data_IF_183157122703
#
_entry.id   IF_183157122703
#
_cell.length_a   1.000
_cell.length_b   1.000
_cell.length_c   1.000
_cell.angle_alpha   90.00
_cell.angle_beta   90.00
_cell.angle_gamma   90.00
#
_symmetry.space_group_name_H-M   'P 1'
#
loop_
_entity.id
_entity.type
_entity.pdbx_description
1 polymer ?
#
# COMPACT_ATOMS: atom_id res chain seq x y z
N UNK A 1 15.08 18.07 -1.65
CA UNK A 1 14.33 19.03 -1.10
C UNK A 1 14.11 19.28 -0.04
N UNK A 2 13.33 20.71 -0.29
CA UNK A 2 13.13 21.59 1.77
C UNK A 2 11.33 21.30 1.87
N UNK A 3 11.24 20.75 2.65
CA UNK A 3 9.93 20.96 2.89
C UNK A 3 9.75 21.93 4.28
N UNK A 4 8.71 22.49 3.99
CA UNK A 4 8.54 23.39 5.41
C UNK A 4 6.64 22.76 5.93
N UNK A 5 6.56 22.52 6.70
CA UNK A 5 5.37 22.64 7.66
C UNK A 5 4.97 23.51 8.54
N UNK A 6 3.98 24.60 8.28
CA UNK A 6 2.91 24.92 9.34
C UNK A 6 1.81 24.33 9.83
N UNK A 7 1.27 24.09 11.01
CA UNK A 7 -0.37 23.33 11.07
C UNK A 7 -0.35 23.69 12.57
N UNK A 8 -1.80 24.07 12.47
CA UNK A 8 -2.65 24.23 13.75
C UNK A 8 -3.69 23.66 13.35
N UNK A 9 -3.78 22.51 14.54
CA UNK A 9 -5.42 22.14 15.18
C UNK A 9 -6.32 22.35 16.31
N UNK A 10 -7.16 22.50 16.30
CA UNK A 10 -8.56 22.64 17.43
C UNK A 10 -8.83 21.62 17.86
N UNK A 11 -9.97 21.67 18.91
CA UNK A 11 -10.80 21.03 19.27
C UNK A 11 -11.89 21.52 20.41
N UNK A 12 -13.05 21.60 20.17
CA UNK A 12 -13.99 21.98 21.35
C UNK A 12 -14.99 21.04 21.51
N UNK A 13 -15.28 20.35 22.61
CA UNK A 13 -15.96 19.01 23.61
C UNK A 13 -16.71 19.91 24.35
N UNK A 14 -17.91 19.64 23.86
CA UNK A 14 -19.13 19.99 25.23
C UNK A 14 -20.58 19.36 24.78
N UNK A 15 -20.48 18.25 26.38
CA UNK A 15 -21.42 17.12 26.06
C UNK A 15 -21.02 16.07 25.22
N UNK A 16 -21.87 16.18 24.59
CA UNK A 16 -22.25 14.56 23.62
C UNK A 16 -21.79 15.71 22.25
N UNK A 17 -21.24 16.55 21.67
CA UNK A 17 -21.01 17.58 20.67
C UNK A 17 -19.22 17.37 21.07
N UNK A 18 -18.40 16.92 19.80
CA UNK A 18 -17.54 17.39 19.11
C UNK A 18 -17.10 18.07 18.21
N UNK A 19 -16.32 19.35 18.15
CA UNK A 19 -15.80 20.04 16.81
C UNK A 19 -14.75 20.15 17.03
N UNK A 20 -14.18 19.72 15.49
CA UNK A 20 -12.85 19.35 15.59
C UNK A 20 -12.35 20.10 14.05
N UNK A 21 -11.34 21.16 13.64
CA UNK A 21 -10.62 21.92 13.06
C UNK A 21 -9.32 22.03 12.73
N UNK A 22 -8.81 22.04 11.55
CA UNK A 22 -7.60 21.92 11.60
C UNK A 22 -6.96 23.20 10.19
N UNK A 23 -6.37 23.49 10.08
CA UNK A 23 -5.35 24.65 9.19
C UNK A 23 -4.16 23.59 8.75
N UNK A 24 -3.56 23.80 7.90
CA UNK A 24 -2.74 22.96 7.29
C UNK A 24 -1.49 23.97 5.96
N UNK A 25 -0.67 24.76 6.53
CA UNK A 25 0.45 25.22 4.91
C UNK A 25 1.38 24.15 4.68
N UNK A 26 2.22 23.70 3.59
CA UNK A 26 3.48 23.10 3.14
C UNK A 26 3.60 23.72 2.17
N UNK A 27 4.80 23.95 2.28
CA UNK A 27 5.82 24.33 0.98
C UNK A 27 7.09 22.87 0.93
N UNK A 28 6.88 22.86 -0.25
CA UNK A 28 8.32 21.99 -1.04
C UNK A 28 8.73 22.18 -2.20
N UNK A 29 9.90 22.67 -2.24
CA UNK A 29 10.95 23.04 -3.18
C UNK A 29 11.68 21.76 -3.56
N UNK A 30 11.82 21.44 -4.91
CA UNK A 30 12.16 19.92 -5.02
C UNK A 30 12.95 19.96 -6.35
N UNK A 31 14.18 20.17 -6.31
CA UNK A 31 15.52 19.68 -7.28
C UNK A 31 15.30 18.14 -7.97
N UNK A 32 15.17 17.93 -8.83
CA UNK A 32 14.97 16.24 -9.24
C UNK A 32 15.77 16.90 -10.67
N UNK A 33 16.61 15.62 -10.62
CA UNK A 33 17.59 14.97 -12.04
C UNK A 33 17.19 13.58 -12.49
N UNK A 34 16.35 13.24 -12.98
CA UNK A 34 16.39 12.02 -14.24
C UNK A 34 17.25 11.64 -15.50
N UNK A 35 18.20 10.81 -15.39
CA UNK A 35 18.78 9.93 -15.97
C UNK A 35 18.17 8.51 -16.57
N UNK A 36 17.79 8.53 -17.27
CA UNK A 36 17.40 6.65 -17.32
C UNK A 36 17.97 6.51 -19.06
N UNK A 37 18.78 5.70 -19.23
CA UNK A 37 18.83 4.91 -20.98
C UNK A 37 18.69 3.22 -20.48
N UNK A 38 18.32 3.19 -21.60
CA UNK A 38 17.79 1.42 -22.23
C UNK A 38 19.28 1.59 -22.78
N UNK A 39 19.94 0.24 -22.63
CA UNK A 39 20.97 -0.49 -23.80
C UNK A 39 20.33 -1.53 -23.79
N UNK A 40 20.18 -1.92 -25.34
CA UNK A 40 20.60 -3.14 -25.51
C UNK A 40 21.78 -3.71 -25.67
N UNK A 41 21.51 -5.03 -24.94
CA UNK A 41 22.41 -6.54 -24.85
C UNK A 41 22.16 -7.05 -25.17
N UNK A 42 23.56 -7.84 -26.67
CA UNK A 42 23.34 -9.08 -27.21
C UNK A 42 24.74 -10.03 -26.84
N UNK A 43 23.73 -10.96 -26.10
CA UNK A 43 25.01 -11.95 -25.48
C UNK A 43 26.27 -11.40 -24.77
N UNK A 44 26.17 -10.33 -23.95
CA UNK A 44 26.97 -9.45 -23.28
C UNK A 44 27.47 -8.39 -24.30
N UNK A 45 27.18 -8.25 -25.17
CA UNK A 45 27.58 -6.76 -26.10
C UNK A 45 26.77 -6.01 -25.81
N UNK A 46 26.83 -4.93 -26.20
CA UNK A 46 26.10 -3.97 -25.99
C UNK A 46 26.30 -3.35 -27.43
N UNK A 47 25.03 -3.09 -28.02
CA UNK A 47 24.49 -2.89 -29.51
C UNK A 47 24.12 -1.26 -29.92
N UNK A 48 24.65 -1.06 -31.04
CA UNK A 48 24.48 0.35 -31.02
C UNK A 48 23.25 0.51 -31.97
N UNK A 49 22.12 1.50 -31.60
CA UNK A 49 21.42 1.44 -32.64
C UNK A 49 22.08 2.21 -33.83
N UNK A 50 21.76 3.31 -34.85
CA UNK A 50 21.08 2.18 -35.64
C UNK A 50 21.03 0.78 -36.06
N UNK A 51 19.92 -0.06 -36.11
CA UNK A 51 19.76 -1.49 -36.12
C UNK A 51 19.79 -2.32 -38.07
N UNK A 52 19.71 -0.78 -38.52
CA UNK A 52 19.76 -1.27 -40.25
C UNK A 52 21.05 -1.42 -40.28
N UNK A 53 22.22 -1.11 -39.46
CA UNK A 53 23.74 -1.66 -39.83
C UNK A 53 23.96 -2.86 -38.95
N UNK A 54 23.15 -3.36 -38.42
CA UNK A 54 23.13 -4.23 -37.57
C UNK A 54 22.97 -5.48 -38.36
N UNK A 55 24.21 -6.19 -39.19
CA UNK A 55 23.91 -7.27 -39.79
C UNK A 55 24.36 -8.56 -38.26
N UNK A 56 23.86 -9.97 -38.53
CA UNK A 56 23.91 -10.92 -37.38
C UNK A 56 25.53 -11.54 -37.21
N UNK A 57 25.88 -10.66 -37.86
CA UNK A 57 27.51 -10.96 -37.76
C UNK A 57 27.97 -10.15 -36.57
N UNK A 58 28.24 -11.11 -35.01
CA UNK A 58 28.80 -10.59 -34.16
C UNK A 58 29.86 -10.11 -34.29
N UNK A 59 30.35 -9.33 -34.11
CA UNK A 59 32.20 -8.14 -34.74
C UNK A 59 32.64 -9.22 -33.42
N UNK A 60 33.90 -10.04 -33.72
CA UNK A 60 34.55 -10.71 -32.87
C UNK A 60 35.56 -8.93 -31.86
N UNK A 61 35.42 -8.61 -32.89
CA UNK A 61 36.03 -7.22 -32.23
C UNK A 61 35.59 -6.35 -31.10
N UNK A 62 35.84 -5.59 -29.90
CA UNK A 62 35.31 -4.37 -29.63
C UNK A 62 34.71 -3.33 -30.29
N UNK A 63 34.03 -2.97 -29.92
CA UNK A 63 32.92 -1.87 -30.44
C UNK A 63 33.84 -0.55 -30.38
N UNK A 64 34.91 -0.02 -31.42
CA UNK A 64 35.86 1.12 -30.96
C UNK A 64 34.72 2.84 -30.99
N UNK A 65 33.58 2.67 -30.90
CA UNK A 65 32.64 3.28 -30.95
C UNK A 65 31.98 3.65 -28.94
N UNK A 66 32.06 4.71 -28.46
CA UNK A 66 31.02 4.88 -27.13
C UNK A 66 29.62 4.39 -27.54
N UNK A 67 29.42 3.21 -26.23
CA UNK A 67 27.76 2.83 -26.81
C UNK A 67 27.05 3.99 -26.61
N UNK A 68 25.91 3.53 -27.08
CA UNK A 68 24.62 4.55 -27.29
C UNK A 68 23.86 4.06 -27.04
N UNK A 69 22.42 4.59 -25.85
CA UNK A 69 21.64 4.22 -25.50
C UNK A 69 20.66 3.84 -26.47
N UNK A 70 20.02 2.67 -26.32
CA UNK A 70 18.92 2.74 -27.16
C UNK A 70 17.46 3.72 -26.96
N UNK A 71 17.34 3.67 -26.11
CA UNK A 71 16.71 5.15 -25.55
C UNK A 71 17.01 5.89 -24.30
N UNK A 72 17.27 7.20 -24.37
CA UNK A 72 17.70 7.69 -23.57
C UNK A 72 16.46 8.66 -22.51
N UNK A 73 16.58 9.54 -21.51
CA UNK A 73 15.62 10.05 -21.07
C UNK A 73 16.44 10.65 -19.61
N UNK A 74 16.43 12.31 -20.15
CA UNK A 74 16.76 12.89 -19.46
C UNK A 74 16.29 14.67 -19.27
N UNK A 75 15.79 14.86 -17.94
CA UNK A 75 15.02 15.62 -17.20
C UNK A 75 16.00 16.71 -16.04
N UNK A 76 15.81 17.89 -16.01
CA UNK A 76 16.41 18.63 -14.61
C UNK A 76 15.00 19.53 -13.95
N UNK A 77 14.36 19.22 -13.55
CA UNK A 77 13.20 20.19 -13.08
C UNK A 77 13.65 20.78 -11.38
N UNK A 78 13.22 21.87 -11.57
CA UNK A 78 13.09 22.56 -10.34
C UNK A 78 11.36 22.69 -10.02
N UNK A 79 10.93 22.64 -9.13
CA UNK A 79 9.56 22.79 -8.38
C UNK A 79 9.25 23.54 -7.21
N UNK A 80 8.20 24.14 -7.21
CA UNK A 80 8.03 24.60 -6.04
C UNK A 80 6.23 24.31 -5.76
N UNK A 81 5.78 23.53 -5.00
CA UNK A 81 4.54 23.23 -4.60
C UNK A 81 4.25 23.93 -3.19
N UNK A 82 3.28 24.90 -3.32
CA UNK A 82 2.23 25.20 -2.18
C UNK A 82 0.68 24.45 -1.86
N UNK A 83 0.81 24.36 -0.49
CA UNK A 83 -0.39 23.37 -0.53
C UNK A 83 -1.07 24.82 0.90
N UNK A 84 -2.37 24.47 0.64
CA UNK A 84 -2.98 25.23 1.98
C UNK A 84 -4.31 23.92 2.07
N UNK A 85 -4.56 23.39 3.05
CA UNK A 85 -5.40 22.82 3.92
C UNK A 85 -6.17 22.61 4.75
N UNK A 86 -7.40 22.87 4.99
CA UNK A 86 -8.61 23.25 5.81
C UNK A 86 -9.27 22.07 6.07
N UNK A 87 -10.02 21.60 7.00
CA UNK A 87 -10.70 21.13 7.50
C UNK A 87 -11.50 21.59 8.55
N UNK A 88 -13.08 21.32 8.81
CA UNK A 88 -13.88 21.32 9.84
C UNK A 88 -14.66 19.94 9.79
N UNK A 89 -14.92 18.89 11.24
CA UNK A 89 -15.42 17.99 11.57
C UNK A 89 -16.24 18.01 12.66
N UNK A 90 -17.28 17.98 12.42
CA UNK A 90 -18.62 17.82 14.03
C UNK A 90 -18.89 16.36 14.08
N UNK A 91 -18.69 15.83 15.50
CA UNK A 91 -18.95 14.18 15.99
C UNK A 91 -20.13 14.81 17.20
N UNK A 92 -21.27 13.53 16.98
CA UNK A 92 -22.10 13.64 18.44
C UNK A 92 -22.50 11.83 18.17
N UNK A 93 -22.60 11.88 19.91
CA UNK A 93 -22.98 10.88 20.64
C UNK A 93 -24.43 10.65 20.75
N UNK A 94 -25.45 10.00 20.77
CA UNK A 94 -26.61 9.66 21.06
C UNK A 94 -27.34 8.27 22.04
N UNK A 95 -27.26 8.67 22.67
CA UNK A 95 -27.67 7.80 23.94
C UNK A 95 -29.13 7.15 23.98
N UNK A 96 -29.83 6.46 23.23
CA UNK A 96 -30.89 5.87 23.18
C UNK A 96 -31.46 4.98 24.15
N UNK A 97 -32.38 4.68 24.93
CA UNK A 97 -33.05 3.45 25.76
C UNK A 97 -32.86 1.98 24.93
N UNK A 98 -32.78 2.31 23.70
CA UNK A 98 -32.56 0.68 22.68
C UNK A 98 -31.15 0.52 21.88
N UNK A 99 -30.35 1.31 21.71
CA UNK A 99 -29.28 2.30 20.94
C UNK A 99 -28.28 3.08 21.33
N UNK A 100 -27.42 3.01 20.99
CA UNK A 100 -25.76 4.01 21.09
C UNK A 100 -25.46 4.02 19.62
N UNK A 101 -25.60 5.56 19.75
CA UNK A 101 -25.59 5.84 17.74
C UNK A 101 -23.99 6.66 18.24
N UNK A 102 -23.28 7.17 17.32
CA UNK A 102 -21.99 7.99 16.83
C UNK A 102 -22.41 8.34 15.42
N UNK A 103 -22.54 10.02 15.45
CA UNK A 103 -22.88 10.58 13.95
C UNK A 103 -21.42 11.73 13.72
N UNK A 104 -20.51 11.16 12.51
CA UNK A 104 -19.45 12.09 12.33
C UNK A 104 -19.93 12.39 10.64
N UNK A 105 -19.49 14.03 10.06
CA UNK A 105 -19.33 14.37 9.42
C UNK A 105 -18.69 15.70 9.54
N UNK A 106 -17.41 15.74 8.12
CA UNK A 106 -16.61 17.02 7.87
C UNK A 106 -16.43 16.94 6.61
N UNK A 107 -15.83 18.34 6.62
CA UNK A 107 -15.89 18.96 5.37
C UNK A 107 -14.01 19.00 4.92
N UNK A 108 -13.67 19.06 4.39
CA UNK A 108 -11.69 18.94 3.54
C UNK A 108 -12.01 20.23 2.52
N UNK A 109 -11.12 21.35 2.46
CA UNK A 109 -10.92 21.69 1.12
C UNK A 109 -9.29 21.59 1.27
N UNK A 110 -8.81 21.81 0.00
CA UNK A 110 -7.22 21.79 -0.80
C UNK A 110 -6.76 22.47 -1.50
N UNK A 111 -6.80 23.48 -1.42
CA UNK A 111 -5.88 24.85 -2.73
C UNK A 111 -4.09 24.11 -3.11
N UNK A 112 -4.01 23.84 -3.89
CA UNK A 112 -2.62 24.15 -4.16
C UNK A 112 -2.17 24.75 -5.74
N UNK A 113 -0.59 24.83 -5.45
CA UNK A 113 -0.09 25.46 -6.76
C UNK A 113 1.20 24.75 -6.51
N UNK A 114 1.42 24.96 -8.42
CA UNK A 114 2.83 23.87 -8.91
C UNK A 114 3.23 25.08 -9.46
N UNK A 115 4.04 25.38 -9.01
CA UNK A 115 5.07 26.52 -9.92
C UNK A 115 6.71 25.74 -10.09
N UNK A 116 7.27 26.55 -11.54
CA UNK A 116 8.82 25.93 -11.03
C UNK A 116 9.86 26.57 -12.15
N UNK A 117 10.91 26.70 -12.60
CA UNK A 117 11.85 27.09 -13.77
C UNK A 117 11.35 26.65 -15.36
N UNK A 118 10.71 27.06 -16.09
CA UNK A 118 10.03 27.04 -17.07
C UNK A 118 8.85 26.15 -17.10
N UNK A 119 8.20 26.36 -15.90
CA UNK A 119 6.86 25.72 -15.75
C UNK A 119 5.49 27.02 -15.21
N UNK A 120 5.04 26.77 -16.05
CA UNK A 120 3.70 27.65 -16.25
C UNK A 120 3.08 27.30 -14.48
N UNK A 121 2.59 28.33 -13.89
CA UNK A 121 2.31 28.05 -12.57
C UNK A 121 0.98 28.12 -12.82
N UNK A 122 -0.07 26.67 -12.28
CA UNK A 122 -1.19 26.25 -11.85
C UNK A 122 -1.78 26.09 -10.42
N UNK A 123 -2.67 26.68 -10.55
CA UNK A 123 -3.41 26.66 -8.99
C UNK A 123 -4.54 25.83 -9.17
N UNK A 124 -4.82 25.23 -8.08
CA UNK A 124 -6.16 24.57 -8.29
C UNK A 124 -6.65 23.97 -6.64
N UNK A 125 -7.84 24.02 -6.81
CA UNK A 125 -8.74 23.76 -5.80
C UNK A 125 -10.12 22.63 -5.41
N UNK A 126 -9.95 21.43 -4.20
CA UNK A 126 -11.07 20.54 -4.33
C UNK A 126 -11.55 20.48 -2.58
N UNK A 127 -12.44 20.10 -2.67
CA UNK A 127 -13.63 20.11 -1.62
C UNK A 127 -14.25 18.72 -1.36
N UNK A 128 -13.72 17.90 -0.13
CA UNK A 128 -14.35 16.67 0.40
C UNK A 128 -15.05 16.40 1.40
N UNK A 129 -16.27 16.23 1.30
CA UNK A 129 -17.60 16.05 1.95
C UNK A 129 -17.77 14.44 2.79
N UNK A 130 -17.29 14.07 3.87
CA UNK A 130 -17.19 13.13 3.94
C UNK A 130 -18.44 12.50 5.33
N UNK A 131 -19.02 11.60 5.72
CA UNK A 131 -19.99 11.49 6.52
C UNK A 131 -19.95 9.89 7.51
N UNK A 132 -19.63 10.06 8.64
CA UNK A 132 -20.24 8.17 9.47
C UNK A 132 -20.92 8.42 10.10
N UNK A 133 -22.13 7.20 10.08
CA UNK A 133 -22.91 6.69 11.65
C UNK A 133 -22.74 5.14 11.79
N UNK A 134 -22.80 5.34 13.03
CA UNK A 134 -22.14 4.16 13.68
C UNK A 134 -23.62 3.73 14.74
N UNK A 135 -23.76 2.92 14.85
CA UNK A 135 -25.36 1.93 15.42
C UNK A 135 -24.73 0.98 16.14
N UNK A 136 -24.90 0.82 17.72
CA UNK A 136 -24.74 -0.29 18.25
C UNK A 136 -26.18 -0.57 19.32
N UNK A 137 -26.95 -1.25 18.70
CA UNK A 137 -28.01 -2.04 19.44
C UNK A 137 -27.94 -2.28 20.70
N UNK A 138 -29.08 -2.36 21.77
CA UNK A 138 -29.11 -2.83 22.85
C UNK A 138 -29.93 -4.27 22.64
N UNK A 139 -28.70 -4.91 21.73
CA UNK A 139 -29.71 -6.54 21.65
C UNK A 139 -28.31 -7.45 22.57
N UNK A 140 -29.24 -8.69 23.27
CA UNK A 140 -28.22 -9.34 22.99
C UNK A 140 -27.17 -9.61 22.72
N UNK A 141 -26.63 -9.54 21.58
CA UNK A 141 -25.75 -9.81 20.50
C UNK A 141 -25.27 -8.69 20.35
N UNK A 142 -23.53 -8.62 20.81
CA UNK A 142 -22.70 -7.45 20.90
C UNK A 142 -22.48 -7.32 19.29
N UNK A 143 -23.00 -6.32 19.05
CA UNK A 143 -22.56 -5.85 17.72
C UNK A 143 -22.90 -4.44 17.40
N UNK A 144 -22.40 -3.96 16.57
CA UNK A 144 -21.70 -2.32 16.34
C UNK A 144 -22.04 -2.38 14.60
N UNK A 145 -22.78 -1.61 14.09
CA UNK A 145 -22.37 -1.56 12.45
C UNK A 145 -22.72 -0.01 12.29
N UNK A 146 -21.31 -0.15 11.23
CA UNK A 146 -21.18 0.95 10.77
C UNK A 146 -21.09 1.32 9.23
N UNK A 147 -21.83 2.86 9.12
CA UNK A 147 -22.06 3.47 7.53
C UNK A 147 -21.20 4.46 7.55
N UNK A 148 -20.06 4.43 6.14
CA UNK A 148 -19.27 5.52 5.96
C UNK A 148 -19.65 5.85 4.17
N UNK A 149 -19.48 6.61 3.88
CA UNK A 149 -19.91 7.57 3.05
C UNK A 149 -18.74 9.20 2.67
N UNK A 150 -18.66 9.11 1.43
CA UNK A 150 -17.71 10.47 1.14
C UNK A 150 -16.78 10.34 -0.12
N UNK A 151 -16.80 11.62 -0.29
CA UNK A 151 -15.65 12.37 -1.56
C UNK A 151 -14.64 12.41 -0.80
N UNK A 152 -13.49 11.96 -2.23
CA UNK A 152 -12.23 12.44 -1.47
C UNK A 152 -11.15 12.66 -2.43
N UNK A 153 -10.46 13.56 -2.18
CA UNK A 153 -9.85 13.98 -3.46
C UNK A 153 -8.11 14.06 -2.80
N UNK A 154 -7.17 13.27 -4.33
CA UNK A 154 -5.73 13.32 -3.66
C UNK A 154 -5.18 14.46 -4.81
N UNK A 155 -4.81 15.59 -3.91
CA UNK A 155 -3.88 16.25 -5.02
C UNK A 155 -2.41 15.46 -5.62
N UNK A 156 -2.45 15.90 -6.69
CA UNK A 156 -1.06 15.12 -7.15
C UNK A 156 0.33 15.19 -6.07
N UNK A 157 1.28 14.90 -5.73
CA UNK A 157 2.26 14.35 -5.59
C UNK A 157 4.02 15.19 -6.54
N UNK A 158 4.80 15.04 -5.93
CA UNK A 158 5.96 15.41 -7.45
C UNK A 158 5.91 14.29 -8.25
N UNK A 159 6.06 13.08 -7.95
CA UNK A 159 6.31 11.67 -8.85
C UNK A 159 5.08 11.75 -10.31
N UNK A 160 3.79 12.33 -9.42
CA UNK A 160 2.57 12.30 -10.05
C UNK A 160 2.68 13.28 -10.93
N UNK A 161 3.23 14.18 -10.76
CA UNK A 161 3.60 15.30 -11.83
C UNK A 161 4.11 15.34 -12.80
N UNK A 162 5.08 14.21 -13.01
CA UNK A 162 6.55 14.02 -13.82
C UNK A 162 5.49 12.82 -14.66
N UNK A 163 5.60 13.32 -16.44
CA UNK A 163 5.52 12.26 -17.33
C UNK A 163 6.72 11.26 -18.07
N UNK A 164 6.12 10.68 -19.00
CA UNK A 164 7.14 9.49 -19.40
C UNK A 164 8.31 10.60 -20.02
N UNK A 165 8.34 11.61 -20.47
CA UNK A 165 10.00 12.05 -20.78
C UNK A 165 10.12 13.04 -19.62
N UNK A 166 10.12 12.64 -18.57
CA UNK A 166 10.35 13.01 -16.89
C UNK A 166 10.62 14.84 -16.80
N UNK A 167 9.53 15.24 -17.66
CA UNK A 167 8.93 17.13 -18.08
C UNK A 167 7.50 16.84 -16.67
N UNK A 168 7.60 17.89 -16.05
CA UNK A 168 6.52 17.96 -15.13
C UNK A 168 5.45 18.64 -15.58
N UNK A 169 4.55 18.43 -15.60
CA UNK A 169 3.11 19.09 -16.31
C UNK A 169 2.12 19.21 -14.69
N UNK A 170 2.44 20.64 -14.59
CA UNK A 170 1.30 21.06 -13.61
C UNK A 170 0.18 21.37 -13.44
N UNK A 171 -0.45 20.91 -14.75
CA UNK A 171 -2.24 20.87 -14.57
C UNK A 171 -2.25 19.39 -13.88
N UNK A 172 -1.73 18.49 -14.15
CA UNK A 172 -2.35 16.81 -13.41
C UNK A 172 -3.29 17.63 -12.24
N UNK A 173 -4.57 16.96 -12.40
CA UNK A 173 -5.36 17.17 -11.68
C UNK A 173 -5.21 15.98 -10.18
N UNK A 174 -6.40 16.45 -9.50
CA UNK A 174 -6.58 15.61 -8.31
C UNK A 174 -7.55 14.60 -8.42
N UNK A 175 -6.72 13.63 -8.26
CA UNK A 175 -7.85 12.50 -7.79
C UNK A 175 -9.05 12.40 -7.43
N UNK A 176 -10.11 11.80 -8.18
CA UNK A 176 -11.11 11.84 -6.74
C UNK A 176 -11.82 10.06 -6.69
N UNK A 177 -12.20 10.19 -5.49
CA UNK A 177 -13.02 9.21 -5.42
C UNK A 177 -13.94 8.93 -4.54
N UNK A 178 -14.69 8.54 -5.08
CA UNK A 178 -16.04 8.52 -4.02
C UNK A 178 -16.22 6.89 -3.26
N UNK A 179 -16.12 6.77 -1.92
CA UNK A 179 -16.63 5.67 -1.43
C UNK A 179 -17.74 5.60 -0.45
N UNK A 180 -18.35 4.41 -0.33
CA UNK A 180 -19.05 3.69 0.43
C UNK A 180 -18.87 2.63 1.19
N UNK A 181 -18.85 2.49 2.47
CA UNK A 181 -18.36 1.33 3.54
C UNK A 181 -19.28 1.09 4.15
N UNK A 182 -19.58 -0.15 4.32
CA UNK A 182 -20.87 -0.88 5.66
C UNK A 182 -19.83 -2.23 5.88
N UNK A 183 -20.01 -1.50 7.64
CA UNK A 183 -18.75 -1.85 8.21
C UNK A 183 -19.90 -2.39 9.35
N UNK A 184 -19.87 -4.02 9.88
CA UNK A 184 -20.05 -5.14 11.06
C UNK A 184 -19.04 -5.62 12.24
N UNK A 185 -18.80 -5.16 13.59
CA UNK A 185 -18.36 -5.24 14.19
C UNK A 185 -19.22 -6.27 15.63
N UNK A 186 -18.90 -7.60 15.56
CA UNK A 186 -19.51 -8.65 15.82
C UNK A 186 -18.90 -9.31 17.00
N UNK A 187 -18.61 -8.88 18.67
CA UNK A 187 -18.11 -9.71 19.65
C UNK A 187 -19.06 -10.91 20.14
N UNK A 188 -18.64 -11.61 20.21
CA UNK A 188 -19.31 -12.91 21.18
C UNK A 188 -19.02 -13.70 21.90
N UNK A 189 -18.90 -14.79 22.62
CA UNK A 189 -18.19 -15.88 23.31
C UNK A 189 -18.38 -17.14 22.58
N UNK A 190 -16.82 -17.75 22.24
CA UNK A 190 -17.13 -19.36 21.58
C UNK A 190 -16.41 -19.76 22.85
N UNK A 191 -16.59 -20.95 22.68
CA UNK A 191 -16.13 -21.80 24.13
C UNK A 191 -15.58 -21.28 25.35
N UNK A 192 -16.27 -20.33 25.65
CA UNK A 192 -16.26 -19.65 27.02
C UNK A 192 -15.34 -18.47 26.95
N UNK A 193 -14.48 -18.09 25.62
CA UNK A 193 -13.49 -17.30 25.48
C UNK A 193 -14.14 -15.78 24.24
N UNK A 194 -13.54 -14.78 24.91
CA UNK A 194 -13.84 -13.48 23.70
C UNK A 194 -13.62 -13.48 22.63
N UNK A 195 -14.40 -13.77 21.12
CA UNK A 195 -14.11 -13.39 20.13
C UNK A 195 -14.70 -12.00 19.51
N UNK A 196 -14.04 -11.64 18.27
CA UNK A 196 -14.80 -10.46 17.73
C UNK A 196 -14.48 -11.14 16.37
N UNK A 197 -15.68 -10.74 15.47
CA UNK A 197 -15.50 -10.62 14.29
C UNK A 197 -16.13 -9.58 13.52
N UNK A 198 -15.32 -8.89 12.64
CA UNK A 198 -15.47 -7.58 11.71
C UNK A 198 -15.27 -8.30 10.40
N UNK A 199 -16.45 -7.14 10.20
CA UNK A 199 -16.70 -7.72 8.52
C UNK A 199 -16.94 -6.05 7.70
N UNK A 200 -16.40 -5.87 6.67
CA UNK A 200 -16.21 -4.51 5.81
C UNK A 200 -16.65 -4.83 4.35
N UNK A 201 -17.35 -4.41 3.74
CA UNK A 201 -18.29 -4.30 2.72
C UNK A 201 -17.65 -2.96 2.31
N UNK A 202 -17.20 -2.85 1.23
CA UNK A 202 -16.61 -1.15 0.32
C UNK A 202 -16.99 -1.36 -1.24
N UNK A 203 -17.00 -0.47 -1.34
CA UNK A 203 -17.35 0.16 -3.27
C UNK A 203 -16.81 1.35 -3.08
N UNK A 204 -16.21 1.71 -4.35
CA UNK A 204 -15.17 3.08 -4.93
C UNK A 204 -15.05 3.40 -6.01
N UNK A 205 -15.74 4.50 -6.51
CA UNK A 205 -15.81 4.82 -7.73
C UNK A 205 -14.13 6.06 -7.65
N UNK A 206 -13.74 5.64 -8.54
CA UNK A 206 -12.57 6.87 -9.08
C UNK A 206 -12.45 7.64 -10.71
N UNK A 207 -12.12 9.14 -10.36
CA UNK A 207 -12.13 10.01 -11.54
C UNK A 207 -11.06 10.25 -11.36
N UNK A 208 -10.52 10.91 -12.67
CA UNK A 208 -9.33 11.28 -12.63
C UNK A 208 -8.06 10.35 -12.73
N UNK A 209 -8.15 9.33 -12.67
CA UNK A 209 -6.87 8.22 -12.40
C UNK A 209 -5.87 9.10 -12.56
N UNK A 210 -4.29 8.91 -12.28
CA UNK A 210 -3.47 9.23 -13.20
C UNK A 210 -2.47 7.57 -13.14
N UNK A 211 -2.92 7.14 -13.84
CA UNK A 211 -2.24 5.93 -13.96
C UNK A 211 -1.27 5.97 -13.97
N UNK A 212 -0.40 4.74 -13.92
CA UNK A 212 1.03 4.17 -13.72
C UNK A 212 1.29 2.84 -13.98
N UNK A 213 2.82 2.59 -14.96
CA UNK A 213 3.15 1.35 -14.94
C UNK A 213 3.82 0.93 -13.74
N UNK A 214 4.08 -0.56 -13.49
CA UNK A 214 4.68 -0.99 -12.50
C UNK A 214 5.84 -2.11 -13.36
N UNK A 215 7.19 -1.71 -13.15
CA UNK A 215 8.52 -2.19 -13.19
C UNK A 215 9.33 -2.35 -12.52
N UNK A 216 9.56 -4.04 -12.18
CA UNK A 216 10.56 -4.26 -10.86
C UNK A 216 9.99 -3.78 -9.51
N UNK A 217 10.92 -2.53 -8.56
CA UNK A 217 10.31 -1.15 -8.01
C UNK A 217 9.69 -0.17 -7.93
N UNK A 218 10.24 -0.10 -9.54
CA UNK A 218 9.69 1.67 -10.38
C UNK A 218 8.11 1.91 -10.34
N UNK A 219 7.61 2.92 -9.82
CA UNK A 219 6.32 3.45 -10.16
C UNK A 219 6.85 4.23 -11.25
N UNK A 220 6.16 4.34 -12.35
CA UNK A 220 5.85 5.16 -13.70
C UNK A 220 4.41 6.17 -13.96
N UNK A 221 4.12 7.39 -13.53
CA UNK A 221 3.21 7.94 -13.39
C UNK A 221 2.88 8.28 -15.07
N UNK A 222 2.16 8.28 -15.72
CA UNK A 222 1.85 9.07 -16.89
C UNK A 222 1.64 10.57 -17.05
N UNK A 223 1.23 10.99 -15.63
CA UNK A 223 0.82 12.48 -15.42
C UNK A 223 0.05 12.93 -16.03
N UNK A 224 -1.26 12.15 -16.80
CA UNK A 224 -2.23 12.42 -17.44
C UNK A 224 -3.48 12.15 -16.45
N UNK A 225 -4.51 12.96 -16.36
CA UNK A 225 -5.86 12.51 -16.24
C UNK A 225 -6.73 11.51 -16.65
N UNK A 226 -6.49 10.41 -17.52
CA UNK A 226 -7.10 9.90 -18.78
C UNK A 226 -8.06 8.59 -18.72
N UNK A 227 -7.97 8.81 -17.12
CA UNK A 227 -8.62 7.26 -16.86
C UNK A 227 -9.84 7.31 -15.59
N UNK A 228 -10.44 6.60 -15.88
CA UNK A 228 -11.37 6.45 -14.62
C UNK A 228 -11.17 5.06 -14.08
N UNK A 229 -12.01 4.33 -12.90
CA UNK A 229 -11.18 3.34 -11.94
C UNK A 229 -12.32 3.06 -11.06
N UNK A 230 -12.37 1.62 -10.69
CA UNK A 230 -13.22 0.84 -9.79
C UNK A 230 -12.92 0.08 -8.56
N UNK A 231 -13.07 -0.06 -7.87
CA UNK A 231 -12.63 -1.14 -6.31
C UNK A 231 -14.07 -1.42 -5.53
N UNK A 232 -13.57 -2.68 -5.24
CA UNK A 232 -15.09 -3.35 -4.23
C UNK A 232 -14.51 -4.57 -3.98
N UNK A 233 -14.74 -4.58 -2.66
CA UNK A 233 -14.23 -5.98 -2.33
C UNK A 233 -15.32 -6.39 -0.65
N UNK A 234 -14.31 -7.37 0.27
CA UNK A 234 -15.32 -7.65 1.38
C UNK A 234 -14.18 -7.96 2.28
N UNK A 235 -13.41 -7.75 3.34
CA UNK A 235 -12.85 -7.88 4.68
C UNK A 235 -13.58 -8.51 5.54
N UNK A 236 -12.71 -9.30 5.91
CA UNK A 236 -13.64 -10.18 7.33
C UNK A 236 -12.01 -10.53 8.06
N UNK A 237 -12.33 -10.27 9.41
CA UNK A 237 -11.32 -10.74 10.11
C UNK A 237 -11.95 -11.60 11.66
N UNK A 238 -11.93 -12.26 11.84
CA UNK A 238 -11.60 -13.43 13.02
C UNK A 238 -10.69 -13.06 13.68
N UNK A 239 -10.54 -12.64 15.32
CA UNK A 239 -10.11 -12.74 16.05
C UNK A 239 -10.76 -13.22 17.96
N UNK A 240 -9.37 -13.46 18.41
CA UNK A 240 -10.10 -13.95 20.08
C UNK A 240 -8.55 -14.83 20.36
N UNK A 241 -9.31 -15.64 21.41
CA UNK A 241 -8.47 -16.42 22.24
C UNK A 241 -8.41 -18.06 21.64
N UNK A 242 -8.27 -18.66 20.90
CA UNK A 242 -8.16 -19.51 20.31
C UNK A 242 -7.73 -20.76 21.49
N UNK A 243 -6.40 -20.20 22.02
CA UNK A 243 -6.12 -20.49 23.55
C UNK A 243 -5.95 -19.93 24.50
N UNK A 244 -6.32 -20.11 25.63
CA UNK A 244 -6.50 -19.38 26.65
C UNK A 244 -4.99 -18.48 26.77
N UNK A 245 -5.62 -16.75 26.83
CA UNK A 245 -4.06 -16.08 27.32
C UNK A 245 -3.02 -15.78 25.99
N UNK A 246 -3.98 -16.30 24.87
CA UNK A 246 -2.95 -15.62 23.54
C UNK A 246 -4.21 -14.90 22.25
N UNK A 247 -3.98 -14.39 21.97
CA UNK A 247 -4.21 -13.42 20.87
C UNK A 247 -4.18 -14.16 19.00
N UNK A 248 -5.26 -14.76 18.84
CA UNK A 248 -4.68 -15.28 17.42
C UNK A 248 -5.76 -14.76 16.85
N UNK A 249 -5.76 -14.49 15.11
CA UNK A 249 -6.71 -14.25 14.22
C UNK A 249 -6.63 -14.98 12.65
N UNK A 250 -7.86 -15.11 12.27
CA UNK A 250 -8.10 -15.18 10.80
C UNK A 250 -8.21 -14.17 10.11
N UNK A 251 -7.92 -13.40 8.58
CA UNK A 251 -8.14 -12.45 8.20
C UNK A 251 -8.52 -12.72 6.68
N UNK A 252 -9.57 -12.44 5.92
CA UNK A 252 -9.64 -12.89 4.09
C UNK A 252 -10.29 -11.73 4.27
N UNK A 253 -9.71 -11.54 2.75
CA UNK A 253 -10.09 -10.21 1.97
C UNK A 253 -10.44 -10.57 0.41
N UNK A 254 -11.58 -9.90 -0.25
CA UNK A 254 -11.66 -10.29 -1.97
C UNK A 254 -11.99 -8.83 -2.06
N UNK A 255 -10.99 -8.41 -2.89
CA UNK A 255 -11.19 -7.36 -3.70
C UNK A 255 -10.97 -7.66 -5.69
N UNK A 256 -11.77 -6.85 -6.37
CA UNK A 256 -11.71 -6.61 -7.48
C UNK A 256 -11.55 -4.50 -7.38
N UNK A 257 -10.22 -4.49 -9.04
CA UNK A 257 -10.05 -3.44 -8.50
C UNK A 257 -9.92 -3.22 -10.47
N UNK A 258 -10.13 -2.61 -11.06
CA UNK A 258 -9.88 -2.01 -12.82
C UNK A 258 -10.00 -0.75 -13.02
N UNK A 259 -9.03 -0.55 -14.11
CA UNK A 259 -9.10 0.97 -14.57
C UNK A 259 -9.27 0.77 -16.40
N UNK A 260 -10.18 2.28 -16.30
CA UNK A 260 -10.48 2.13 -17.90
C UNK A 260 -9.95 3.31 -18.43
N UNK A 261 -8.22 3.44 -19.13
CA UNK A 261 -8.01 4.67 -19.45
C UNK A 261 -8.00 4.76 -21.08
N UNK A 262 -8.49 6.01 -20.99
CA UNK A 262 -8.73 6.36 -22.68
C UNK A 262 -9.95 5.67 -22.66
N UNK A 263 -11.36 5.46 -22.74
CA UNK A 263 -12.30 4.57 -22.84
C UNK A 263 -11.65 3.36 -23.32
N UNK A 264 -10.78 2.65 -23.59
CA UNK A 264 -10.39 1.64 -24.13
C UNK A 264 -10.85 0.03 -23.78
N UNK A 265 -11.25 0.52 -22.75
CA UNK A 265 -12.39 -0.75 -21.96
C UNK A 265 -11.27 -1.21 -19.89
N UNK A 266 -12.07 -1.69 -19.54
CA UNK A 266 -11.61 -2.08 -18.13
C UNK A 266 -10.48 -3.26 -18.00
N UNK A 267 -9.30 -3.19 -17.61
CA UNK A 267 -8.27 -4.10 -17.22
C UNK A 267 -8.02 -3.51 -15.70
N UNK A 268 -6.97 -4.70 -15.16
CA UNK A 268 -6.45 -4.94 -14.00
C UNK A 268 -5.73 -4.01 -13.53
N UNK A 269 -6.15 -3.13 -12.60
CA UNK A 269 -5.08 -2.26 -11.84
C UNK A 269 -4.02 -3.20 -11.10
N UNK A 270 -2.70 -2.25 -11.35
CA UNK A 270 -1.37 -3.05 -10.37
C UNK A 270 -1.37 -3.56 -9.30
N UNK A 271 -2.57 -3.08 -8.29
CA UNK A 271 -2.89 -3.06 -7.32
C UNK A 271 -3.97 -4.53 -7.32
N UNK A 272 -4.88 -4.80 -7.83
CA UNK A 272 -5.53 -5.99 -8.32
C UNK A 272 -5.57 -7.11 -7.70
N UNK A 273 -5.66 -7.27 -6.38
CA UNK A 273 -5.64 -8.73 -5.84
C UNK A 273 -6.73 -9.51 -5.28
N UNK A 274 -7.43 -10.34 -5.87
CA UNK A 274 -8.81 -11.31 -5.78
C UNK A 274 -9.40 -11.56 -4.40
N UNK A 275 -8.15 -12.51 -3.84
CA UNK A 275 -8.13 -13.16 -2.60
C UNK A 275 -6.50 -12.98 -2.23
N UNK A 276 -7.13 -12.72 -0.61
CA UNK A 276 -5.62 -12.65 0.15
C UNK A 276 -6.02 -13.47 1.97
N UNK A 277 -5.35 -14.32 2.24
CA UNK A 277 -5.41 -14.89 3.64
C UNK A 277 -4.39 -14.57 4.46
N UNK A 278 -4.61 -14.64 5.63
CA UNK A 278 -3.53 -14.20 6.60
C UNK A 278 -4.01 -15.14 7.83
N UNK A 279 -3.33 -15.66 8.67
CA UNK A 279 -3.68 -16.07 10.08
C UNK A 279 -2.60 -16.00 10.26
N UNK A 280 -2.27 -16.00 11.94
CA UNK A 280 -1.75 -16.00 13.22
C UNK A 280 -2.30 -16.83 14.16
N UNK A 281 -2.02 -17.76 14.64
CA UNK A 281 -2.24 -18.59 15.30
C UNK A 281 -1.29 -18.29 16.57
N UNK A 282 -1.43 -18.47 17.88
CA UNK A 282 -0.56 -18.19 18.93
C UNK A 282 -0.83 -20.08 20.10
N UNK A 283 0.35 -20.27 20.35
CA UNK A 283 -0.46 -21.36 21.48
C UNK A 283 0.87 -21.14 22.72
N UNK A 284 0.90 -21.86 23.83
CA UNK A 284 1.53 -22.22 24.64
C UNK A 284 2.51 -24.01 24.67
N UNK A 285 3.71 -24.24 24.04
CA UNK A 285 3.88 -25.70 24.97
C UNK A 285 3.54 -26.57 25.65
N UNK A 286 2.45 -27.11 25.39
CA UNK A 286 1.76 -28.43 26.59
C UNK A 286 2.99 -28.83 27.35
N UNK A 287 2.80 -28.53 28.66
CA UNK A 287 3.99 -28.83 30.28
C UNK A 287 5.06 -27.61 29.74
N UNK A 288 5.28 -26.52 29.08
CA UNK A 288 6.32 -25.67 29.52
C UNK A 288 5.43 -24.09 29.25
N UNK A 289 4.87 -23.57 30.06
CA UNK A 289 3.98 -22.41 29.96
C UNK A 289 4.80 -21.23 29.45
N UNK A 290 6.36 -21.18 29.80
CA UNK A 290 7.12 -20.62 29.49
C UNK A 290 7.78 -20.15 27.80
N UNK A 291 7.24 -21.88 27.44
CA UNK A 291 7.51 -21.78 26.08
C UNK A 291 6.34 -21.32 25.29
N UNK A 292 6.21 -20.12 24.02
CA UNK A 292 4.89 -19.73 23.16
C UNK A 292 5.74 -20.31 21.84
N UNK A 293 4.64 -20.90 20.61
CA UNK A 293 5.19 -21.11 19.90
C UNK A 293 4.32 -20.07 19.09
N UNK A 294 4.00 -19.99 18.34
CA UNK A 294 3.35 -18.81 16.67
C UNK A 294 3.53 -19.17 15.50
N UNK A 295 2.55 -19.88 14.54
CA UNK A 295 2.25 -20.25 13.40
C UNK A 295 1.60 -19.02 12.74
N UNK A 296 2.33 -18.43 11.51
CA UNK A 296 1.82 -17.40 10.40
C UNK A 296 1.61 -17.76 9.29
N UNK A 297 0.55 -17.40 8.85
CA UNK A 297 0.29 -17.96 7.20
C UNK A 297 0.18 -16.86 6.41
N UNK A 298 0.31 -16.82 5.01
CA UNK A 298 0.06 -15.74 4.40
C UNK A 298 -0.36 -16.03 2.91
N UNK A 299 -1.72 -15.96 2.47
CA UNK A 299 -1.60 -16.50 1.15
C UNK A 299 -2.24 -15.48 -0.04
N UNK A 300 -2.17 -15.11 -0.98
CA UNK A 300 -2.76 -14.01 -2.06
C UNK A 300 -2.62 -14.52 -3.26
N UNK A 301 -3.34 -14.56 -3.88
CA UNK A 301 -3.39 -14.87 -5.46
C UNK A 301 -2.84 -13.37 -5.94
N UNK A 302 -1.97 -13.98 -7.36
CA UNK A 302 -0.72 -13.12 -8.43
C UNK A 302 -1.49 -11.85 -8.30
N UNK A 303 -0.58 -10.56 -8.52
CA UNK A 303 -0.67 -9.57 -9.17
C UNK A 303 -0.63 -9.44 -10.70
N UNK A 304 -1.45 -8.35 -10.99
CA UNK A 304 -0.95 -8.14 -12.27
C UNK A 304 0.78 -8.29 -12.42
N UNK A 305 1.26 -8.47 -13.32
CA UNK A 305 2.50 -8.39 -13.78
C UNK A 305 3.53 -7.45 -14.09
N UNK A 306 2.53 -6.62 -14.27
CA UNK A 306 3.14 -5.35 -14.64
C UNK A 306 3.39 -5.11 -16.06
N UNK A 307 4.14 -4.21 -16.71
CA UNK A 307 4.58 -4.09 -17.97
C UNK A 307 6.00 -3.42 -17.89
N UNK A 308 6.58 -3.36 -19.25
CA UNK A 308 7.85 -3.29 -19.05
C UNK A 308 7.55 -1.09 -19.52
N UNK A 309 8.68 -0.85 -18.55
CA UNK A 309 8.61 1.03 -18.61
C UNK A 309 8.04 1.82 -19.79
N UNK A 310 7.22 2.45 -19.78
CA UNK A 310 6.25 3.07 -20.86
C UNK A 310 5.35 2.24 -22.11
N UNK A 311 5.44 1.22 -22.00
CA UNK A 311 4.56 0.34 -22.30
C UNK A 311 3.31 0.51 -22.49
N UNK A 312 2.44 -0.27 -23.43
CA UNK A 312 0.75 0.26 -23.09
C UNK A 312 0.71 -1.48 -22.13
N UNK A 313 -0.43 -0.69 -21.17
CA UNK A 313 -0.98 -1.74 -20.26
C UNK A 313 -1.93 -2.64 -21.09
N UNK A 314 -2.22 -2.17 -22.16
CA UNK A 314 -3.36 -3.35 -22.39
C UNK A 314 -2.77 -4.72 -22.94
N UNK A 315 -1.75 -4.86 -23.17
CA UNK A 315 -0.67 -5.56 -23.82
C UNK A 315 -0.41 -6.66 -22.93
N UNK A 316 -0.11 -6.44 -21.62
CA UNK A 316 0.83 -7.07 -20.48
C UNK A 316 -0.53 -6.81 -19.42
N UNK A 317 -1.39 -7.95 -19.97
CA UNK A 317 -2.58 -8.36 -18.41
C UNK A 317 -2.15 -9.66 -17.97
N UNK A 318 -0.78 -10.27 -18.01
CA UNK A 318 -0.29 -11.38 -17.14
C UNK A 318 -0.33 -11.68 -15.58
N UNK A 319 -0.72 -12.36 -15.07
CA UNK A 319 -0.35 -12.21 -13.46
C UNK A 319 0.97 -12.74 -12.76
N UNK A 320 1.05 -12.71 -12.02
CA UNK A 320 2.57 -13.23 -11.21
C UNK A 320 1.40 -14.78 -10.47
N UNK A 321 2.70 -15.69 -10.38
CA UNK A 321 2.41 -16.23 -9.43
C UNK A 321 1.69 -16.25 -7.97
N UNK A 322 0.57 -17.30 -7.45
CA UNK A 322 0.21 -16.80 -6.36
C UNK A 322 1.46 -16.92 -4.77
N UNK A 323 1.26 -15.87 -4.13
CA UNK A 323 2.17 -15.58 -2.67
C UNK A 323 1.66 -16.87 -1.98
N UNK A 324 2.63 -17.17 -1.20
CA UNK A 324 2.46 -18.12 0.00
C UNK A 324 3.57 -18.36 0.73
N UNK A 325 3.57 -17.91 1.89
CA UNK A 325 4.41 -17.50 3.41
C UNK A 325 3.98 -17.73 4.25
N UNK A 326 5.05 -19.38 4.93
CA UNK A 326 4.53 -19.55 6.11
C UNK A 326 5.32 -19.62 7.59
N UNK A 327 5.55 -18.57 8.31
CA UNK A 327 6.34 -18.25 9.33
C UNK A 327 6.37 -19.35 10.65
N UNK A 328 7.63 -19.90 11.16
CA UNK A 328 6.94 -20.51 12.50
C UNK A 328 8.12 -20.05 13.56
N UNK A 329 7.83 -19.68 14.91
CA UNK A 329 8.74 -18.98 15.62
C UNK A 329 8.38 -19.97 17.06
N UNK A 330 9.35 -20.26 18.20
CA UNK A 330 8.90 -20.60 19.03
C UNK A 330 10.23 -19.59 20.54
N UNK A 331 9.19 -19.07 20.87
CA UNK A 331 9.51 -18.01 21.74
C UNK A 331 9.58 -18.64 23.78
N UNK A 332 10.98 -18.77 23.83
CA UNK A 332 11.22 -19.03 25.66
C UNK A 332 11.44 -18.14 26.22
N UNK A 333 10.59 -17.62 27.64
CA UNK A 333 11.12 -16.83 28.53
C UNK A 333 11.94 -17.49 29.77
N UNK A 334 13.17 -17.20 29.86
CA UNK A 334 14.13 -17.53 30.41
C UNK A 334 13.86 -16.90 31.84
N UNK A 335 13.43 -15.70 32.10
CA UNK A 335 13.59 -14.98 33.29
C UNK A 335 11.59 -14.27 33.25
N UNK A 336 11.24 -14.43 34.37
CA UNK A 336 10.21 -13.47 34.49
C UNK A 336 10.27 -13.09 35.87
N UNK A 337 10.53 -11.59 36.58
CA UNK A 337 10.39 -11.11 37.50
C UNK A 337 9.11 -10.64 38.02
N UNK A 338 8.12 -11.12 37.41
CA UNK A 338 6.52 -11.32 37.86
C UNK A 338 6.23 -12.82 38.44
N UNK A 339 6.92 -13.84 37.85
CA UNK A 339 6.17 -15.11 38.40
C UNK A 339 7.07 -15.66 39.41
N UNK A 340 8.67 -15.18 39.31
CA UNK A 340 9.71 -16.33 40.15
C UNK A 340 10.30 -15.24 41.16
N UNK A 341 10.80 -15.97 42.09
CA UNK A 341 11.26 -15.08 43.18
C UNK A 341 12.15 -14.05 43.16
N UNK A 342 12.49 -13.78 41.71
CA UNK A 342 14.11 -12.83 41.26
C UNK A 342 12.79 -10.87 41.46
N UNK A 343 12.15 -10.95 42.06
CA UNK A 343 11.62 -9.68 42.10
C UNK A 343 12.37 -8.47 41.91
N UNK A 344 13.57 -8.59 42.95
CA UNK A 344 14.37 -7.63 43.07
C UNK A 344 16.01 -7.67 41.97
N UNK A 345 15.24 -8.52 40.65
CA UNK A 345 16.12 -8.07 39.83
C UNK A 345 16.73 -7.51 38.79
N UNK A 346 18.22 -6.98 38.48
CA UNK A 346 18.17 -5.85 37.34
C UNK A 346 17.28 -6.09 36.24
N UNK A 347 17.74 -7.76 35.61
CA UNK A 347 16.30 -7.85 34.57
C UNK A 347 15.46 -8.67 35.38
N UNK A 348 14.04 -7.86 34.68
CA UNK A 348 12.21 -8.01 34.70
C UNK A 348 12.38 -9.29 33.60
N UNK A 349 12.74 -9.21 32.88
CA UNK A 349 12.37 -10.16 31.30
C UNK A 349 13.02 -10.56 30.70
N UNK A 350 13.53 -11.80 30.65
CA UNK A 350 14.57 -12.55 29.75
C UNK A 350 14.09 -13.49 28.76
N UNK A 351 13.72 -13.05 27.59
CA UNK A 351 13.49 -14.48 26.06
C UNK A 351 14.51 -14.55 25.52
N UNK A 352 14.76 -16.05 25.03
CA UNK A 352 15.22 -16.00 23.99
C UNK A 352 14.29 -16.85 22.86
N UNK A 353 14.15 -16.68 21.14
CA UNK A 353 13.69 -17.59 20.32
C UNK A 353 14.37 -18.03 19.08
N UNK A 354 14.05 -18.65 18.60
CA UNK A 354 14.17 -19.27 17.33
C UNK A 354 12.92 -19.20 16.46
N UNK A 355 13.07 -18.71 14.98
CA UNK A 355 12.08 -18.13 13.86
C UNK A 355 12.71 -18.74 12.65
N UNK A 356 11.78 -19.49 12.09
CA UNK A 356 12.29 -19.41 10.50
C UNK A 356 10.78 -19.12 9.73
N UNK A 357 11.35 -18.40 8.75
CA UNK A 357 11.19 -17.65 7.98
C UNK A 357 10.78 -18.21 6.69
N UNK A 358 9.29 -18.43 5.82
CA UNK A 358 9.59 -19.03 4.71
C UNK A 358 9.77 -20.05 4.95
N UNK A 359 9.26 -21.59 6.27
CA UNK A 359 9.68 -22.63 6.09
C UNK A 359 9.71 -23.54 5.17
N UNK A 360 8.91 -22.90 3.96
CA UNK A 360 8.34 -24.01 2.62
C UNK A 360 9.58 -23.68 1.58
N UNK A 361 10.46 -22.52 1.99
CA UNK A 361 11.52 -21.97 0.77
C UNK A 361 11.22 -21.94 -0.28
N UNK A 362 9.75 -21.31 -0.41
CA UNK A 362 9.40 -20.69 -1.50
C UNK A 362 9.51 -19.57 -2.07
N UNK A 363 9.59 -19.85 -3.29
CA UNK A 363 10.14 -18.53 -4.65
C UNK A 363 8.66 -17.81 -4.73
N UNK A 364 8.52 -16.61 -3.71
CA UNK A 364 7.61 -15.93 -3.87
C UNK A 364 7.77 -14.23 -4.49
N UNK A 365 7.29 -13.99 -5.74
CA UNK A 365 7.57 -12.59 -6.72
C UNK A 365 6.31 -12.51 -6.49
N UNK A 366 6.50 -10.78 -6.47
CA UNK A 366 5.44 -9.75 -6.35
C UNK A 366 5.81 -8.22 -7.29
N UNK A 367 6.94 -8.93 -8.23
CA UNK A 367 7.22 -7.78 -9.40
C UNK A 367 8.00 -8.63 -10.50
N UNK A 368 8.00 -7.88 -11.39
CA UNK A 368 8.83 -8.26 -12.64
C UNK A 368 9.76 -7.44 -12.95
N UNK A 369 11.17 -7.54 -13.60
CA UNK A 369 11.86 -7.03 -14.24
C UNK A 369 11.76 -7.56 -16.08
N UNK A 370 11.52 -6.62 -16.60
CA UNK A 370 11.69 -6.98 -18.46
C UNK A 370 12.96 -6.71 -18.92
N UNK A 371 13.52 -7.99 -19.55
CA UNK A 371 14.17 -8.05 -20.08
C UNK A 371 13.98 -7.99 -21.77
N UNK A 372 14.76 -7.29 -22.76
CA UNK A 372 14.76 -7.51 -24.12
C UNK A 372 15.36 -8.51 -24.52
N UNK A 373 15.60 -9.50 -25.19
CA UNK A 373 16.06 -10.21 -26.59
C UNK A 373 16.79 -9.16 -27.42
N UNK A 374 18.01 -9.01 -27.64
CA UNK A 374 18.56 -8.05 -28.92
C UNK A 374 18.11 -8.45 -30.21
N UNK A 375 18.56 -9.75 -30.51
CA UNK A 375 18.23 -10.42 -31.21
C UNK A 375 16.32 -10.47 -32.11
N UNK A 376 15.69 -10.93 -30.96
CA UNK A 376 14.10 -10.94 -31.55
C UNK A 376 13.33 -9.89 -31.10
N UNK A 377 14.15 -8.65 -30.45
CA UNK A 377 13.75 -7.68 -29.42
C UNK A 377 12.50 -8.01 -28.92
N UNK A 378 11.94 -9.19 -28.37
CA UNK A 378 11.03 -9.96 -27.07
C UNK A 378 10.95 -9.47 -25.94
N UNK A 379 10.31 -8.97 -25.33
CA UNK A 379 10.40 -8.67 -24.10
C UNK A 379 9.96 -10.19 -23.02
N UNK A 380 10.96 -10.24 -22.10
CA UNK A 380 10.93 -11.51 -21.29
C UNK A 380 10.75 -10.77 -19.97
N UNK A 381 9.91 -11.41 -19.02
CA UNK A 381 9.00 -11.13 -17.80
C UNK A 381 9.71 -11.83 -16.41
N UNK A 382 11.09 -11.49 -16.33
CA UNK A 382 11.83 -11.77 -15.71
C UNK A 382 11.43 -11.75 -13.82
N UNK A 383 11.18 -12.40 -13.08
CA UNK A 383 10.33 -12.60 -11.39
C UNK A 383 11.69 -12.17 -10.85
N UNK A 384 10.85 -11.14 -9.81
CA UNK A 384 12.42 -10.74 -8.90
C UNK A 384 11.44 -11.42 -6.99
N UNK A 385 11.87 -11.97 -7.44
CA UNK A 385 12.25 -13.00 -5.73
C UNK A 385 12.69 -12.52 -4.65
N UNK A 386 11.34 -12.67 -3.37
CA UNK A 386 11.57 -12.11 -2.21
C UNK A 386 12.57 -13.18 -1.58
N UNK A 387 13.09 -12.67 -0.37
CA UNK A 387 14.21 -13.63 0.62
C UNK A 387 13.40 -15.24 0.64
N UNK A 388 14.31 -15.99 0.68
CA UNK A 388 14.13 -17.26 0.92
C UNK A 388 13.80 -17.71 2.23
N UNK A 389 14.23 -18.81 2.25
CA UNK A 389 13.94 -19.53 3.89
C UNK A 389 15.28 -18.68 4.85
N UNK A 390 14.99 -18.13 5.97
CA UNK A 390 15.42 -17.73 6.52
C UNK A 390 15.67 -17.95 8.47
N UNK A 391 16.46 -17.80 9.15
CA UNK A 391 16.53 -18.78 9.96
C UNK A 391 16.88 -17.44 10.88
N UNK A 392 15.95 -17.29 11.90
CA UNK A 392 16.59 -16.08 12.89
C UNK A 392 16.31 -16.96 14.31
N UNK A 393 17.30 -15.59 15.25
CA UNK A 393 17.54 -16.31 16.65
C UNK A 393 17.30 -14.76 17.36
N UNK A 394 16.46 -14.78 18.28
CA UNK A 394 16.22 -13.83 19.00
C UNK A 394 16.19 -13.74 20.33
N UNK A 395 17.34 -12.42 21.21
CA UNK A 395 16.92 -12.64 22.45
C UNK A 395 16.37 -11.04 22.82
N UNK A 396 15.68 -10.92 23.81
CA UNK A 396 14.89 -9.93 24.51
C UNK A 396 15.31 -9.64 26.12
N UNK A 397 15.87 -8.39 25.91
CA UNK A 397 15.77 -8.39 27.59
C UNK A 397 15.27 -7.34 27.69
N UNK A 398 14.51 -7.16 29.46
CA UNK A 398 13.51 -5.57 29.40
C UNK A 398 14.44 -5.57 31.24
N UNK A 399 14.70 -4.41 31.46
CA UNK A 399 15.75 -4.42 32.56
C UNK A 399 14.58 -3.28 33.77
#
# INVERSE_FOLDING_TARGET
ALIVNLQHKGQFIKDEHQLDWGLKYVHENIRDRLQEYEIIDSAGFSVRPPLEEFVNEQPYEPFDAPLAPFTSRRSQNTVSIDRVIGYLQYSKRYNWSSAKAWFNAGIRSQFWTVSGLGIASTSQQVVSPRGQFSLKPNWKSDMLFRLAAGIYHQPPFYRELRNNQGQVVSDVKAQRSVHLVLGNDWSFDMWGRPFTLTSEAYFKSLDNVNTYTLENVRIRYRAANDAEAYAYGLDLRLSGEFVPGTDSWISLGLLKTEENIQDRGFIARPTDQRFKMAFLFQDYVPRIPDMKLYLKMVYQTGLPGGSPSYADPYLYQTRLPFYFRSDVGFLYTIINSERSSLRNSFIKELSTGIEIFNIFDRQNSITNTFVRDAATRQQYAVPNYLTPRVFNIRLSARF
#
